data_IF_211063374342
#
_entry.id   IF_211063374342
#
_cell.length_a   1.000
_cell.length_b   1.000
_cell.length_c   1.000
_cell.angle_alpha   90.00
_cell.angle_beta   90.00
_cell.angle_gamma   90.00
#
_symmetry.space_group_name_H-M   'P 1'
#
loop_
_entity.id
_entity.type
_entity.pdbx_description
1 polymer ?
#
# COMPACT_ATOMS: atom_id res chain seq x y z
N UNK A 1 12.12 -2.05 9.37
CA UNK A 1 12.61 -1.10 8.77
C UNK A 1 11.63 -0.41 8.33
N UNK A 2 11.57 0.85 8.69
CA UNK A 2 9.87 1.75 8.13
C UNK A 2 10.72 2.03 6.78
N UNK A 3 10.08 1.14 5.43
CA UNK A 3 10.08 1.68 3.93
C UNK A 3 9.87 3.04 3.57
N UNK A 4 8.43 3.16 4.70
CA UNK A 4 8.04 4.42 4.14
C UNK A 4 8.58 5.75 5.35
N UNK A 5 8.81 6.71 5.30
CA UNK A 5 9.57 7.65 5.81
C UNK A 5 9.06 9.02 5.56
N UNK A 6 8.30 9.49 4.75
CA UNK A 6 7.31 10.71 4.14
C UNK A 6 6.22 10.21 3.03
N UNK A 7 5.98 11.13 2.29
CA UNK A 7 4.82 11.28 1.53
C UNK A 7 5.24 10.18 -0.04
N UNK A 8 6.44 11.15 0.04
CA UNK A 8 6.93 10.60 -1.91
C UNK A 8 7.32 8.80 -1.54
N UNK A 9 7.79 8.99 -0.36
CA UNK A 9 7.94 7.35 0.07
C UNK A 9 7.30 6.52 0.06
N UNK A 10 6.07 6.85 0.38
CA UNK A 10 4.16 6.50 0.03
C UNK A 10 4.28 5.88 -1.31
N UNK A 11 4.16 6.92 -1.85
CA UNK A 11 3.99 6.45 -3.61
C UNK A 11 4.51 6.02 -4.36
N UNK A 12 6.19 6.04 -3.46
CA UNK A 12 7.09 4.96 -4.68
C UNK A 12 7.20 3.88 -4.11
N UNK A 13 6.75 3.62 -2.34
CA UNK A 13 6.18 2.30 -2.12
C UNK A 13 5.24 1.65 -2.55
N UNK A 14 4.22 2.18 -2.90
CA UNK A 14 2.75 1.49 -3.48
C UNK A 14 3.23 1.39 -4.80
N UNK A 15 3.86 2.15 -5.43
CA UNK A 15 4.20 1.34 -6.73
C UNK A 15 5.26 0.27 -7.05
N UNK A 16 5.81 -0.08 -6.10
CA UNK A 16 6.37 -1.28 -5.71
C UNK A 16 5.12 -2.17 -5.54
N UNK A 17 4.35 -2.56 -4.43
CA UNK A 17 3.29 -2.81 -4.34
C UNK A 17 2.40 -3.45 -5.60
N UNK A 18 2.17 -2.39 -6.29
CA UNK A 18 1.35 -2.61 -7.34
C UNK A 18 1.73 -3.59 -8.56
N UNK A 19 3.04 -3.52 -8.73
CA UNK A 19 3.98 -4.36 -9.62
C UNK A 19 4.20 -5.94 -8.96
N UNK A 20 4.18 -5.63 -7.82
CA UNK A 20 4.43 -6.94 -6.93
C UNK A 20 3.42 -8.46 -6.23
N UNK A 21 2.47 -7.34 -6.08
CA UNK A 21 1.33 -8.00 -4.92
C UNK A 21 0.54 -9.03 -6.00
N UNK A 22 0.12 -10.29 -5.76
CA UNK A 22 -0.05 -10.80 -4.47
C UNK A 22 1.35 -11.38 -3.78
N UNK A 23 1.68 -12.07 -4.92
CA UNK A 23 3.16 -12.29 -4.39
C UNK A 23 4.11 -12.84 -5.31
N UNK A 24 4.54 -11.62 -5.96
CA UNK A 24 5.98 -11.80 -6.83
C UNK A 24 6.74 -10.72 -6.27
N UNK A 25 6.47 -10.47 -5.00
CA UNK A 25 7.73 -9.67 -4.23
C UNK A 25 9.16 -10.05 -4.26
N UNK A 26 10.19 -9.18 -4.69
CA UNK A 26 11.57 -9.49 -4.66
C UNK A 26 12.30 -10.34 -3.24
N UNK A 27 13.03 -10.99 -3.36
CA UNK A 27 13.53 -11.99 -2.54
C UNK A 27 15.10 -11.46 -2.78
N UNK A 28 15.33 -10.78 -1.36
CA UNK A 28 17.29 -10.49 -0.81
C UNK A 28 17.92 -11.49 -0.50
N UNK A 29 18.79 -12.33 -0.95
CA UNK A 29 19.57 -13.22 -0.23
C UNK A 29 20.36 -13.12 0.65
N UNK A 30 20.21 -11.75 1.29
CA UNK A 30 20.95 -11.20 3.14
C UNK A 30 19.56 -11.02 3.91
N UNK A 31 17.93 -11.44 3.58
CA UNK A 31 17.21 -11.06 4.19
C UNK A 31 17.03 -13.09 4.76
N UNK A 32 16.48 -12.85 6.02
CA UNK A 32 16.12 -14.40 6.30
C UNK A 32 14.71 -14.60 5.71
N UNK A 33 13.85 -15.65 5.58
CA UNK A 33 12.67 -15.37 5.08
C UNK A 33 11.61 -14.49 6.29
N UNK A 34 11.53 -14.55 7.34
CA UNK A 34 10.61 -14.28 8.25
C UNK A 34 10.87 -12.44 8.32
N UNK A 35 12.03 -11.92 7.14
CA UNK A 35 12.26 -10.63 7.23
C UNK A 35 12.22 -10.37 5.39
N UNK A 36 11.65 -11.06 4.61
CA UNK A 36 11.59 -10.96 3.24
C UNK A 36 10.15 -10.11 3.21
N UNK A 37 9.97 -9.67 2.46
CA UNK A 37 8.86 -8.98 1.91
C UNK A 37 8.10 -9.45 1.96
N UNK A 38 6.72 -9.90 2.28
CA UNK A 38 5.62 -10.33 1.78
C UNK A 38 4.03 -9.25 1.60
N UNK A 39 2.74 -9.85 1.31
CA UNK A 39 1.80 -9.12 0.81
C UNK A 39 1.68 -8.59 2.30
N UNK A 40 1.35 -9.27 3.51
CA UNK A 40 0.99 -9.07 4.93
C UNK A 40 1.77 -7.48 5.35
N UNK A 41 2.92 -7.72 5.17
CA UNK A 41 4.06 -6.72 5.52
C UNK A 41 4.02 -5.33 4.98
N UNK A 42 3.76 -5.62 3.32
CA UNK A 42 4.13 -4.72 2.47
C UNK A 42 2.50 -3.85 2.81
N UNK A 43 1.25 -4.33 2.86
CA UNK A 43 0.18 -3.98 3.66
C UNK A 43 0.32 -3.18 4.70
N UNK A 44 0.86 -3.62 5.88
CA UNK A 44 1.05 -3.08 7.05
C UNK A 44 1.94 -1.71 6.77
N UNK A 45 3.11 -2.01 6.29
CA UNK A 45 3.55 -0.79 5.67
C UNK A 45 2.78 0.28 5.14
N UNK A 46 2.20 0.47 4.57
CA UNK A 46 0.81 1.18 3.58
C UNK A 46 0.11 1.87 4.51
N UNK A 47 -0.35 1.06 5.53
CA UNK A 47 -1.09 1.38 6.82
C UNK A 47 -0.71 2.34 7.63
N UNK A 48 0.74 2.06 8.04
CA UNK A 48 1.69 2.86 8.32
C UNK A 48 1.48 4.42 7.94
N UNK A 49 1.89 4.03 6.28
CA UNK A 49 2.17 5.07 5.72
C UNK A 49 1.32 6.14 5.54
N UNK A 50 -0.02 5.27 5.67
CA UNK A 50 -1.31 6.80 5.86
C UNK A 50 -1.31 7.82 6.91
N UNK A 51 -0.65 7.80 7.52
CA UNK A 51 -0.16 9.19 9.01
C UNK A 51 0.73 10.07 7.98
N UNK A 52 1.43 9.89 6.44
CA UNK A 52 1.50 11.21 5.91
C UNK A 52 0.77 11.92 5.08
N UNK A 53 -0.28 11.20 4.77
CA UNK A 53 -1.34 11.50 4.29
C UNK A 53 -2.55 12.37 5.11
N UNK A 54 -2.94 11.81 6.13
CA UNK A 54 -3.24 12.66 7.21
C UNK A 54 -2.26 14.06 7.94
N UNK A 55 -1.32 13.84 7.80
CA UNK A 55 -0.40 15.12 7.87
C UNK A 55 -0.88 16.21 6.79
N UNK A 56 -1.40 15.83 5.49
CA UNK A 56 -0.84 16.56 4.17
C UNK A 56 -2.65 16.74 3.91
N UNK A 57 -3.85 16.22 4.15
CA UNK A 57 -5.02 16.50 4.38
C UNK A 57 -5.99 16.40 5.62
N UNK A 58 -6.15 16.97 6.02
CA UNK A 58 -7.24 17.52 7.04
C UNK A 58 -8.91 17.29 6.67
N UNK A 59 -8.74 15.85 5.79
CA UNK A 59 -10.41 15.17 5.53
C UNK A 59 -10.19 13.88 5.77
N UNK A 60 -11.06 14.22 6.90
CA UNK A 60 -11.04 12.55 7.47
C UNK A 60 -12.09 11.85 6.45
N UNK A 61 -13.03 12.12 5.63
CA UNK A 61 -13.90 11.17 4.84
C UNK A 61 -13.00 10.63 3.62
N UNK A 62 -12.26 11.84 2.96
CA UNK A 62 -10.96 11.53 1.99
C UNK A 62 -9.86 10.41 2.92
N UNK A 63 -9.63 10.60 4.13
CA UNK A 63 -8.43 9.31 4.72
C UNK A 63 -9.56 7.98 5.17
N UNK A 64 -10.59 8.28 5.45
CA UNK A 64 -11.05 6.80 5.72
C UNK A 64 -12.05 6.14 4.19
N UNK A 65 -12.34 6.61 3.28
CA UNK A 65 -12.40 6.38 2.17
C UNK A 65 -11.07 5.81 1.67
N UNK A 66 -9.81 6.46 1.89
CA UNK A 66 -8.62 5.76 1.24
C UNK A 66 -7.91 4.43 2.40
N UNK A 67 -7.78 3.93 3.76
CA UNK A 67 -8.32 3.63 4.48
C UNK A 67 -9.19 2.23 3.67
N UNK A 68 -10.07 2.13 3.58
CA UNK A 68 -11.23 1.44 2.94
C UNK A 68 -10.85 0.58 1.79
N UNK A 69 -9.91 1.52 0.82
CA UNK A 69 -10.27 0.50 -0.29
C UNK A 69 -8.32 0.31 -0.19
N UNK A 70 -7.60 0.15 0.31
CA UNK A 70 -6.59 -0.31 0.90
C UNK A 70 -6.73 -1.86 1.50
N UNK A 71 -7.72 -2.19 2.75
CA UNK A 71 -8.34 -3.13 3.39
C UNK A 71 -9.42 -3.98 2.30
N UNK A 72 -9.79 -3.22 1.36
CA UNK A 72 -10.82 -4.13 0.54
C UNK A 72 -9.69 -4.94 -0.73
N UNK A 73 -8.83 -3.99 -1.00
CA UNK A 73 -7.65 -4.68 -1.57
C UNK A 73 -6.76 -5.54 -1.21
N UNK A 74 -6.29 -5.38 0.33
CA UNK A 74 -5.89 -6.37 0.68
C UNK A 74 -6.59 -8.02 1.20
N UNK A 75 -8.13 -7.55 1.73
CA UNK A 75 -8.85 -8.52 1.70
C UNK A 75 -9.08 -9.67 0.30
N UNK A 76 -8.86 -8.48 -1.02
CA UNK A 76 -9.56 -9.70 -2.32
C UNK A 76 -8.38 -10.40 -2.71
N UNK A 77 -7.26 -9.86 -2.24
CA UNK A 77 -5.93 -10.50 -2.45
C UNK A 77 -5.59 -11.86 -1.52
N UNK A 78 -5.98 -11.82 -0.17
CA UNK A 78 -6.11 -12.78 0.73
C UNK A 78 -7.12 -13.48 0.13
N UNK A 79 -8.55 -13.30 -0.57
CA UNK A 79 -9.40 -14.57 -1.05
C UNK A 79 -9.12 -15.21 -2.04
N UNK A 80 -7.79 -14.99 -3.36
CA UNK A 80 -7.52 -15.08 -4.71
C UNK A 80 -7.70 -14.34 -5.59
N UNK A 81 -8.69 -12.67 -5.08
CA UNK A 81 -9.45 -11.90 -6.15
C UNK A 81 -8.52 -11.16 -6.88
N UNK A 82 -7.49 -11.45 -7.46
CA UNK A 82 -6.22 -10.87 -7.82
C UNK A 82 -6.27 -9.30 -8.44
N UNK A 83 -7.24 -9.67 -9.94
CA UNK A 83 -7.87 -8.28 -10.46
C UNK A 83 -8.60 -7.38 -9.77
N UNK A 84 -9.38 -8.06 -8.70
CA UNK A 84 -9.87 -7.26 -8.07
C UNK A 84 -9.38 -6.08 -6.69
N UNK A 85 -8.03 -7.28 -6.36
CA UNK A 85 -7.27 -6.58 -5.87
C UNK A 85 -6.46 -5.19 -6.20
N UNK A 86 -5.64 -5.94 -7.58
CA UNK A 86 -5.14 -4.63 -7.91
C UNK A 86 -6.35 -3.44 -8.14
N UNK A 87 -6.90 -3.40 -8.78
CA UNK A 87 -7.95 -2.89 -9.38
C UNK A 87 -8.21 -1.54 -7.82
N UNK A 88 -8.67 -2.29 -7.22
CA UNK A 88 -8.86 -1.34 -5.33
C UNK A 88 -7.74 -0.78 -5.36
N UNK A 89 -6.43 -1.39 -5.22
CA UNK A 89 -5.06 -0.52 -4.91
C UNK A 89 -4.35 0.96 -6.33
N UNK A 90 -4.86 0.07 -7.42
CA UNK A 90 -5.21 1.71 -8.19
C UNK A 90 -5.97 2.70 -8.05
N UNK A 91 -7.04 2.45 -7.63
CA UNK A 91 -7.89 3.32 -6.61
C UNK A 91 -7.57 4.34 -6.12
N UNK A 92 -6.93 3.70 -4.76
CA UNK A 92 -6.20 4.01 -3.69
C UNK A 92 -4.95 5.06 -4.28
N UNK A 93 -3.97 4.47 -5.69
CA UNK A 93 -2.89 5.53 -6.20
C UNK A 93 -3.52 6.55 -6.56
N UNK A 94 -4.66 6.56 -7.29
CA UNK A 94 -5.32 7.33 -7.82
C UNK A 94 -6.07 9.00 -6.98
N UNK A 95 -6.70 8.12 -6.06
CA UNK A 95 -6.87 9.40 -4.92
C UNK A 95 -5.92 9.91 -4.91
N UNK A 96 -4.72 8.95 -4.08
CA UNK A 96 -3.55 9.46 -3.43
C UNK A 96 -3.05 10.56 -4.29
N UNK A 97 -2.74 10.47 -5.56
CA UNK A 97 -1.84 11.13 -6.44
C UNK A 97 -2.63 12.22 -6.26
N UNK A 98 -4.41 12.20 -6.56
CA UNK A 98 -5.36 13.85 -6.21
C UNK A 98 -4.52 14.62 -5.97
N UNK A 99 -4.56 13.96 -4.39
CA UNK A 99 -4.36 14.78 -2.93
C UNK A 99 -2.93 15.31 -3.47
N UNK A 100 -1.81 14.83 -4.08
CA UNK A 100 -0.09 15.49 -4.08
C UNK A 100 -0.72 16.68 -4.77
N UNK A 101 -1.68 16.68 -5.47
CA UNK A 101 -1.97 18.29 -6.56
C UNK A 101 -2.19 19.14 -5.61
#
# INVERSE_FOLDING_TARGET
>A
MAWIKNFEGLVDFLSLVIVHAPDGFPKEDYLRDDEQLTLEKAFDELRQGMQFVAKRVPDDALLNQLRRYLEDAFASYKQGNDVKGAHLLQDFERMLLEVNR
#
